data_IF_886002057268
#
_entry.id   IF_886002057268
#
_cell.length_a   1.000
_cell.length_b   1.000
_cell.length_c   1.000
_cell.angle_alpha   90.00
_cell.angle_beta   90.00
_cell.angle_gamma   90.00
#
_symmetry.space_group_name_H-M   'P 1'
#
loop_
_entity.id
_entity.type
_entity.pdbx_description
1 polymer ?
#
# COMPACT_ATOMS: atom_id res chain seq x y z
N UNK A 1 19.52 3.46 -2.15
CA UNK A 1 18.47 3.69 -2.15
C UNK A 1 17.66 3.77 -3.60
N UNK A 2 17.98 4.88 -3.65
CA UNK A 2 17.49 6.05 -5.54
C UNK A 2 18.11 4.75 -6.55
N UNK A 3 19.31 4.45 -6.67
CA UNK A 3 20.09 3.78 -7.83
C UNK A 3 19.47 2.68 -7.62
N UNK A 4 18.96 2.23 -6.69
CA UNK A 4 18.10 0.21 -7.57
C UNK A 4 17.01 0.42 -7.76
N UNK A 5 16.19 1.72 -7.27
CA UNK A 5 14.83 1.92 -7.90
C UNK A 5 14.75 2.33 -10.19
N UNK A 6 15.33 2.63 -10.17
CA UNK A 6 15.92 2.81 -11.55
C UNK A 6 15.72 1.47 -12.40
N UNK A 7 16.87 0.23 -11.79
CA UNK A 7 16.14 -0.91 -12.18
C UNK A 7 14.80 -1.56 -12.48
N UNK A 8 14.22 -1.01 -12.27
CA UNK A 8 12.71 -1.00 -11.98
C UNK A 8 12.04 -0.47 -13.84
N UNK A 9 12.46 0.16 -14.50
CA UNK A 9 12.21 0.94 -15.56
C UNK A 9 11.98 0.21 -16.38
N UNK A 10 11.37 -0.39 -16.72
CA UNK A 10 10.71 -1.81 -17.62
C UNK A 10 9.19 -1.15 -18.38
N UNK A 11 9.13 -0.39 -18.01
CA UNK A 11 8.11 0.48 -18.58
C UNK A 11 7.01 -0.25 -20.03
N UNK A 12 7.82 -0.60 -20.57
CA UNK A 12 7.75 -1.46 -22.32
C UNK A 12 7.16 -2.70 -22.43
N UNK A 13 6.82 -3.25 -21.19
CA UNK A 13 6.95 -4.79 -21.12
C UNK A 13 4.76 -4.58 -21.02
N UNK A 14 4.38 -5.09 -22.14
CA UNK A 14 2.89 -5.49 -22.60
C UNK A 14 2.35 -6.53 -21.64
N UNK A 15 2.91 -7.15 -20.78
CA UNK A 15 2.36 -8.41 -20.03
C UNK A 15 1.98 -8.38 -19.41
N UNK A 16 0.68 -9.00 -19.13
CA UNK A 16 -0.75 -8.58 -18.60
C UNK A 16 -0.36 -9.00 -16.61
N UNK A 17 -0.94 -8.63 -15.53
CA UNK A 17 -0.81 -8.77 -13.98
C UNK A 17 -1.00 -10.23 -13.88
N UNK A 18 0.50 -11.08 -13.64
CA UNK A 18 0.18 -12.48 -13.26
C UNK A 18 -0.76 -12.54 -11.63
N UNK A 19 -0.90 -13.54 -11.90
CA UNK A 19 -1.56 -14.70 -10.62
C UNK A 19 -0.86 -14.31 -9.79
N UNK A 20 0.47 -14.36 -9.23
CA UNK A 20 1.91 -14.02 -8.63
C UNK A 20 2.15 -12.60 -8.52
N UNK A 21 2.18 -11.92 -9.18
CA UNK A 21 2.23 -10.17 -9.37
C UNK A 21 0.95 -10.08 -8.25
N UNK A 22 -0.26 -10.94 -8.39
CA UNK A 22 -1.42 -9.79 -7.82
C UNK A 22 -1.44 -10.70 -6.32
N UNK A 23 -1.12 -11.77 -6.04
CA UNK A 23 -0.56 -12.44 -4.48
C UNK A 23 0.65 -11.17 -4.32
N UNK A 24 1.78 -11.07 -4.32
CA UNK A 24 2.77 -10.38 -3.90
C UNK A 24 2.09 -9.15 -3.65
N UNK A 25 1.30 -8.45 -4.46
CA UNK A 25 0.47 -6.61 -4.25
C UNK A 25 -0.25 -7.10 -2.75
N UNK A 26 -0.91 -8.08 -2.29
CA UNK A 26 -1.96 -8.99 -1.38
C UNK A 26 -1.83 -8.75 -0.17
N UNK A 27 -0.11 -9.70 -0.33
CA UNK A 27 0.65 -9.62 0.80
C UNK A 27 1.14 -8.62 1.06
N UNK A 28 1.63 -7.81 0.34
CA UNK A 28 2.55 -6.40 1.14
C UNK A 28 1.65 -5.78 1.32
N UNK A 29 0.33 -5.68 0.98
CA UNK A 29 -0.78 -4.57 1.51
C UNK A 29 -0.71 -5.18 3.20
N UNK A 30 -0.74 -6.57 3.08
CA UNK A 30 -1.37 -7.02 4.73
C UNK A 30 0.05 -7.09 5.53
N UNK A 31 1.07 -7.13 4.71
CA UNK A 31 2.10 -6.52 6.10
C UNK A 31 2.80 -5.39 6.02
N UNK A 32 2.06 -4.54 5.26
CA UNK A 32 2.20 -2.59 5.95
C UNK A 32 1.12 -2.52 6.90
N UNK A 33 -0.12 -3.21 6.47
CA UNK A 33 -0.69 -3.04 7.61
C UNK A 33 -1.15 -3.51 9.12
N UNK A 34 0.20 -4.70 8.91
CA UNK A 34 0.63 -4.65 10.33
C UNK A 34 1.59 -4.05 10.51
N UNK A 35 2.12 -3.52 10.01
CA UNK A 35 3.56 -3.01 10.50
C UNK A 35 2.52 -1.64 10.79
N UNK A 36 2.09 -0.50 10.19
CA UNK A 36 1.39 0.13 10.39
C UNK A 36 0.66 0.07 11.89
N UNK A 37 0.05 -0.96 12.00
CA UNK A 37 -0.52 -1.49 13.61
C UNK A 37 0.26 -1.87 14.41
N UNK A 38 1.41 -2.62 14.15
CA UNK A 38 2.54 -2.82 15.51
C UNK A 38 3.54 -1.21 15.68
N UNK A 39 3.46 -0.73 14.87
CA UNK A 39 4.03 0.74 14.80
C UNK A 39 2.97 1.59 16.06
N UNK A 40 1.91 1.77 15.42
CA UNK A 40 1.19 2.54 16.59
C UNK A 40 0.97 1.81 17.81
N UNK A 41 1.00 0.96 17.88
CA UNK A 41 1.41 -0.16 19.49
C UNK A 41 2.43 -0.04 19.64
N UNK A 42 3.07 -0.02 19.52
CA UNK A 42 5.02 0.03 19.71
C UNK A 42 5.10 1.51 20.55
N UNK A 43 4.49 2.51 20.05
CA UNK A 43 4.57 3.65 20.45
C UNK A 43 3.88 4.04 21.74
N UNK A 44 2.45 3.91 21.40
CA UNK A 44 1.40 3.59 22.34
C UNK A 44 2.04 3.13 23.98
N UNK A 45 2.41 1.64 23.95
CA UNK A 45 2.73 1.13 24.84
C UNK A 45 4.33 1.56 25.36
N UNK A 46 5.07 2.44 25.05
CA UNK A 46 6.37 2.91 25.56
C UNK A 46 5.54 4.12 25.93
N UNK A 47 4.84 4.82 25.15
CA UNK A 47 4.36 6.10 26.29
C UNK A 47 3.53 5.78 27.86
N UNK A 48 2.85 4.89 27.72
CA UNK A 48 1.84 4.19 28.83
C UNK A 48 2.87 3.60 30.26
N UNK A 49 3.77 2.90 29.54
CA UNK A 49 4.81 2.47 30.36
C UNK A 49 5.62 3.36 31.18
N UNK A 50 6.11 4.44 30.49
CA UNK A 50 6.87 5.49 31.12
C UNK A 50 5.89 6.49 31.87
N UNK A 51 4.76 6.97 31.52
CA UNK A 51 3.37 7.34 32.17
C UNK A 51 3.48 6.57 33.83
N UNK A 52 2.97 5.29 33.45
CA UNK A 52 2.71 4.62 34.70
C UNK A 52 3.79 4.38 35.87
N UNK A 53 5.04 4.16 34.84
CA UNK A 53 6.48 4.29 36.23
C UNK A 53 6.69 5.47 36.74
N UNK A 54 6.26 6.85 35.96
CA UNK A 54 6.84 8.04 36.18
C UNK A 54 5.51 8.31 37.54
N UNK A 55 4.74 7.65 37.46
CA UNK A 55 3.14 7.73 38.08
C UNK A 55 3.32 7.16 39.17
N UNK A 56 3.73 5.83 39.52
CA UNK A 56 4.33 4.66 39.98
C UNK A 56 5.21 5.19 41.42
N UNK A 57 6.74 5.87 40.90
CA UNK A 57 7.50 6.27 41.33
C UNK A 57 6.79 8.10 42.32
N UNK A 58 6.08 8.80 41.78
CA UNK A 58 5.30 9.50 42.43
C UNK A 58 4.63 9.67 43.70
N UNK A 59 3.68 8.06 43.40
CA UNK A 59 2.96 7.74 44.36
C UNK A 59 3.98 7.44 45.53
N UNK A 60 4.75 6.05 45.26
CA UNK A 60 5.92 5.62 46.18
C UNK A 60 6.98 6.27 46.69
N UNK A 61 6.98 7.66 46.32
CA UNK A 61 7.80 8.23 46.91
C UNK A 61 7.26 9.35 47.93
N UNK A 62 6.10 10.11 47.44
CA UNK A 62 5.38 10.85 48.28
C UNK A 62 4.69 10.16 49.54
N UNK A 63 4.84 8.93 49.19
CA UNK A 63 4.23 8.23 50.81
C UNK A 63 5.87 7.46 51.60
N UNK A 64 6.60 7.75 51.00
CA UNK A 64 8.21 7.61 51.52
C UNK A 64 8.52 8.81 52.99
N UNK A 65 8.06 9.90 52.25
CA UNK A 65 8.45 11.54 53.30
C UNK A 65 8.07 11.41 54.66
N UNK A 66 7.15 10.39 55.09
CA UNK A 66 6.76 10.12 56.57
C UNK A 66 7.60 9.73 57.34
N UNK A 67 9.19 8.92 56.72
CA UNK A 67 10.39 8.61 57.74
C UNK A 67 11.33 9.68 57.62
N UNK A 68 11.94 10.19 58.85
CA UNK A 68 12.71 11.05 59.06
C UNK A 68 14.32 10.86 58.55
N UNK A 69 14.39 9.88 58.74
CA UNK A 69 15.89 8.81 58.34
C UNK A 69 16.47 8.41 56.97
N UNK A 70 15.60 8.67 56.05
CA UNK A 70 15.30 8.07 55.04
C UNK A 70 15.96 9.06 53.64
N UNK A 71 17.54 8.92 53.18
CA UNK A 71 17.48 9.03 51.73
C UNK A 71 16.83 10.06 50.91
N UNK A 72 16.85 11.10 51.19
CA UNK A 72 15.67 11.91 50.76
C UNK A 72 16.44 12.43 49.11
N UNK A 73 17.79 12.49 49.24
CA UNK A 73 17.93 13.17 47.62
C UNK A 73 18.24 11.83 46.52
N UNK A 74 18.11 10.49 47.22
CA UNK A 74 18.94 9.78 45.51
C UNK A 74 17.57 8.90 45.13
N UNK A 75 16.19 9.14 45.80
CA UNK A 75 14.62 9.24 45.54
C UNK A 75 14.41 10.71 44.48
N UNK A 76 15.19 11.57 44.71
CA UNK A 76 14.78 12.81 43.80
C UNK A 76 14.69 12.18 42.51
N UNK A 77 16.16 12.05 42.39
CA UNK A 77 17.27 12.10 40.77
C UNK A 77 16.40 10.95 39.84
N UNK A 78 16.34 9.71 40.55
CA UNK A 78 15.09 8.98 40.14
C UNK A 78 14.16 9.23 39.46
N UNK A 79 13.30 9.91 40.19
CA UNK A 79 12.04 10.89 39.35
C UNK A 79 12.14 11.92 38.49
N UNK A 80 13.11 13.09 38.81
CA UNK A 80 13.13 13.50 37.64
C UNK A 80 13.81 12.94 36.72
N UNK A 81 14.55 11.94 36.22
CA UNK A 81 15.40 11.09 35.23
C UNK A 81 13.70 10.81 34.05
N UNK A 82 12.77 10.29 35.19
CA UNK A 82 11.48 9.60 34.58
C UNK A 82 10.48 11.12 34.06
N UNK A 83 10.73 11.75 34.91
CA UNK A 83 9.88 12.87 33.98
C UNK A 83 10.51 13.63 32.56
N UNK A 84 11.83 13.59 32.71
CA UNK A 84 12.37 14.09 31.81
C UNK A 84 12.44 13.08 30.58
N UNK A 85 12.33 11.75 30.87
CA UNK A 85 12.29 10.59 30.03
C UNK A 85 10.40 10.69 29.41
N UNK A 86 9.74 11.00 30.02
CA UNK A 86 8.30 11.45 29.70
C UNK A 86 7.70 12.38 28.88
N UNK A 87 8.59 13.72 29.18
CA UNK A 87 8.77 14.47 28.58
C UNK A 87 9.33 14.67 26.89
N UNK A 88 10.53 13.86 26.89
CA UNK A 88 11.62 13.14 25.91
C UNK A 88 10.59 12.69 24.81
N UNK A 89 9.41 11.67 25.24
CA UNK A 89 8.57 10.52 24.45
C UNK A 89 7.22 11.89 23.90
N UNK A 90 7.31 12.51 24.78
CA UNK A 90 5.88 13.34 24.45
C UNK A 90 6.33 14.32 23.60
N UNK A 91 7.50 14.62 23.19
CA UNK A 91 7.96 14.99 22.11
C UNK A 91 8.16 14.48 20.92
N UNK A 92 8.38 13.19 20.81
CA UNK A 92 8.78 12.10 19.44
C UNK A 92 7.32 12.90 18.68
N UNK A 93 7.93 12.73 17.29
CA UNK A 93 7.16 13.00 15.99
C UNK A 93 6.36 11.68 15.40
N UNK A 94 5.59 11.21 16.19
CA UNK A 94 5.12 9.54 15.56
C UNK A 94 4.05 9.39 14.83
N UNK A 95 3.57 10.82 14.90
CA UNK A 95 2.47 10.79 13.95
C UNK A 95 2.91 10.76 12.25
N UNK A 96 4.19 11.24 12.25
CA UNK A 96 4.38 11.59 10.83
C UNK A 96 4.90 10.79 10.41
N UNK A 97 5.76 9.80 11.36
CA UNK A 97 5.75 8.28 11.00
C UNK A 97 4.86 7.05 10.59
N UNK A 98 3.40 6.97 11.53
CA UNK A 98 2.54 6.44 10.96
C UNK A 98 1.91 7.19 10.07
N UNK A 99 1.51 7.96 9.69
CA UNK A 99 1.05 9.05 8.39
C UNK A 99 1.80 8.36 7.20
N UNK A 100 2.71 8.13 7.32
CA UNK A 100 4.06 7.85 6.55
C UNK A 100 3.84 6.18 5.81
N UNK A 101 3.76 5.93 6.85
CA UNK A 101 3.35 3.79 6.95
C UNK A 101 1.69 3.82 6.09
N UNK A 102 0.67 4.57 6.69
CA UNK A 102 -0.76 4.70 6.52
C UNK A 102 -0.86 5.15 4.85
N UNK A 103 -0.15 6.33 4.43
CA UNK A 103 0.09 6.78 2.96
C UNK A 103 0.48 5.55 2.16
N UNK A 104 1.53 5.12 2.14
CA UNK A 104 2.04 3.47 1.72
C UNK A 104 1.19 2.64 1.79
N UNK A 105 0.13 2.22 2.57
CA UNK A 105 -0.91 1.34 2.32
C UNK A 105 -1.79 1.87 1.97
N UNK A 106 -2.04 2.87 1.64
CA UNK A 106 -2.94 4.10 0.82
C UNK A 106 -2.88 3.53 -0.69
N UNK A 107 -1.66 3.77 -1.21
CA UNK A 107 -1.02 3.68 -2.94
C UNK A 107 -1.04 2.07 -3.27
N UNK A 108 -0.68 1.34 -2.03
CA UNK A 108 -0.60 -0.15 -1.71
C UNK A 108 -2.13 -1.18 -2.34
N UNK A 109 -2.70 -0.49 -2.12
CA UNK A 109 -4.33 -0.92 -1.72
C UNK A 109 -5.09 0.20 -2.81
N UNK A 110 -4.70 1.09 -4.05
CA UNK A 110 -5.02 1.11 -4.83
C UNK A 110 -4.29 0.75 -6.27
N UNK A 111 -3.18 0.04 -6.19
CA UNK A 111 -2.76 -0.90 -6.73
C UNK A 111 -3.46 -2.48 -7.01
N UNK A 112 -3.76 -2.48 -5.77
CA UNK A 112 -4.85 -4.30 -5.05
C UNK A 112 -6.35 -3.62 -6.13
N UNK A 113 -6.64 -3.22 -6.12
CA UNK A 113 -8.02 -2.73 -6.42
C UNK A 113 -8.13 -2.75 -8.10
N UNK A 114 -6.42 -1.88 -8.71
CA UNK A 114 -6.28 -1.56 -10.00
C UNK A 114 -6.08 -2.89 -11.02
N UNK A 115 -5.35 -3.86 -9.55
CA UNK A 115 -5.21 -5.45 -10.30
C UNK A 115 -6.52 -6.19 -10.59
N UNK A 116 -7.26 -5.78 -9.36
CA UNK A 116 -9.00 -6.53 -9.73
C UNK A 116 -9.62 -6.23 -11.10
N UNK A 117 -9.41 -4.67 -11.32
CA UNK A 117 -10.43 -4.36 -12.09
C UNK A 117 -9.47 -4.39 -13.67
N UNK A 118 -8.20 -4.54 -13.84
CA UNK A 118 -7.59 -5.20 -14.52
C UNK A 118 -8.08 -6.64 -14.98
N UNK A 119 -8.25 -7.69 -14.00
CA UNK A 119 -8.65 -9.21 -14.54
C UNK A 119 -10.18 -8.97 -14.37
N UNK A 120 -11.31 -8.23 -14.01
CA UNK A 120 -12.34 -8.28 -14.32
C UNK A 120 -12.34 -7.71 -15.92
N UNK A 121 -11.48 -6.78 -16.16
CA UNK A 121 -11.76 -6.09 -17.67
C UNK A 121 -11.25 -7.58 -18.46
N UNK A 122 -9.88 -8.27 -18.14
CA UNK A 122 -9.63 -9.49 -18.64
C UNK A 122 -10.46 -10.74 -19.01
N UNK A 123 -11.50 -11.05 -17.94
CA UNK A 123 -12.57 -11.72 -18.12
C UNK A 123 -13.72 -11.12 -18.88
N UNK A 124 -14.26 -9.65 -19.62
CA UNK A 124 -14.91 -9.28 -20.34
C UNK A 124 -14.32 -9.64 -21.88
N UNK A 125 -12.95 -8.76 -22.13
CA UNK A 125 -12.51 -9.64 -23.33
C UNK A 125 -12.45 -11.06 -23.75
N UNK A 126 -12.17 -11.86 -22.80
CA UNK A 126 -12.33 -13.35 -23.25
C UNK A 126 -13.72 -13.70 -22.95
N UNK A 127 -14.61 -13.30 -22.75
CA UNK A 127 -15.89 -13.94 -22.86
C UNK A 127 -16.49 -12.88 -24.34
N UNK A 128 -16.01 -11.75 -24.55
CA UNK A 128 -16.59 -11.28 -25.65
C UNK A 128 -16.28 -12.07 -26.86
N UNK A 129 -14.89 -12.27 -26.97
CA UNK A 129 -13.98 -13.20 -27.77
C UNK A 129 -14.55 -14.66 -27.97
N UNK A 130 -14.92 -15.15 -27.02
CA UNK A 130 -15.77 -16.54 -26.60
C UNK A 130 -16.80 -16.89 -27.77
N UNK A 131 -17.85 -15.09 -27.54
CA UNK A 131 -18.92 -15.13 -27.74
C UNK A 131 -19.10 -14.55 -29.56
N UNK A 132 -17.91 -13.98 -29.83
CA UNK A 132 -17.74 -14.04 -31.71
C UNK A 132 -17.40 -15.19 -32.08
N UNK A 133 -16.37 -16.11 -31.61
CA UNK A 133 -16.08 -17.44 -32.11
C UNK A 133 -17.02 -18.15 -32.50
N UNK A 134 -18.20 -18.37 -31.21
CA UNK A 134 -19.25 -19.41 -31.11
C UNK A 134 -20.15 -18.68 -32.57
N UNK A 135 -19.82 -17.34 -32.56
CA UNK A 135 -21.36 -16.84 -34.02
C UNK A 135 -20.09 -17.09 -34.84
N UNK A 136 -18.77 -16.90 -35.22
CA UNK A 136 -18.50 -17.07 -36.43
C UNK A 136 -18.40 -18.47 -36.76
N UNK A 137 -18.40 -19.44 -36.10
CA UNK A 137 -18.58 -20.88 -36.23
C UNK A 137 -19.94 -21.13 -37.01
N UNK A 138 -20.88 -20.61 -36.02
CA UNK A 138 -22.21 -20.96 -36.59
C UNK A 138 -22.36 -20.52 -37.92
N UNK A 139 -21.64 -19.11 -38.29
CA UNK A 139 -22.04 -18.75 -39.85
C UNK A 139 -21.24 -19.55 -40.84
N UNK A 140 -19.89 -19.95 -40.46
CA UNK A 140 -19.61 -20.91 -41.48
C UNK A 140 -19.90 -22.17 -41.78
N UNK A 141 -20.15 -22.70 -40.76
CA UNK A 141 -21.31 -23.69 -40.85
C UNK A 141 -22.47 -23.67 -41.68
N UNK A 142 -23.63 -22.38 -41.90
CA UNK A 142 -24.36 -22.06 -42.27
C UNK A 142 -23.61 -21.62 -43.38
N UNK A 143 -22.71 -20.94 -43.92
CA UNK A 143 -22.32 -20.44 -45.46
C UNK A 143 -21.85 -21.93 -45.99
N UNK A 144 -21.21 -23.03 -45.50
CA UNK A 144 -20.95 -24.63 -45.75
C UNK A 144 -22.49 -25.31 -46.39
N UNK A 145 -23.33 -25.08 -45.74
CA UNK A 145 -24.47 -25.47 -46.17
C UNK A 145 -25.72 -25.04 -46.55
N UNK A 146 -25.23 -23.82 -47.70
CA UNK A 146 -25.59 -23.28 -48.50
C UNK A 146 -25.31 -22.97 -50.12
N UNK A 147 -24.10 -22.81 -49.57
CA UNK A 147 -23.19 -23.04 -50.86
C UNK A 147 -22.90 -21.49 -51.65
N UNK A 148 -21.64 -21.72 -52.70
CA UNK A 148 -22.10 -20.48 -53.54
C UNK A 148 -23.35 -20.44 -54.93
N UNK A 149 -23.79 -21.67 -54.55
CA UNK A 149 -25.30 -22.38 -55.58
C UNK A 149 -26.62 -22.00 -55.08
N UNK A 150 -26.66 -21.03 -54.52
CA UNK A 150 -28.21 -20.24 -54.25
C UNK A 150 -28.98 -19.47 -55.36
N UNK A 151 -28.09 -19.62 -56.40
CA UNK A 151 -28.03 -18.01 -57.50
C UNK A 151 -28.96 -18.41 -58.80
N UNK A 152 -29.40 -19.95 -59.09
CA UNK A 152 -29.92 -19.97 -60.72
C UNK A 152 -31.67 -20.75 -60.24
N UNK A 153 -32.60 -19.96 -59.81
CA UNK A 153 -33.94 -20.56 -60.70
C UNK A 153 -35.11 -19.61 -59.73
N UNK A 154 -35.53 -18.77 -60.04
CA UNK A 154 -37.07 -18.32 -59.45
C UNK A 154 -37.16 -16.85 -59.60
N UNK A 155 -37.51 -16.23 -60.80
CA UNK A 155 -38.28 -14.46 -60.67
C UNK A 155 -39.33 -14.38 -59.57
N UNK A 156 -38.87 -14.12 -58.49
CA UNK A 156 -39.83 -13.21 -57.79
C UNK A 156 -38.89 -12.95 -56.32
N UNK A 157 -39.58 -11.71 -55.67
CA UNK A 157 -39.14 -11.47 -54.53
C UNK A 157 -38.06 -10.32 -54.51
N UNK A 158 -37.42 -9.25 -54.99
CA UNK A 158 -36.17 -8.31 -54.45
C UNK A 158 -36.67 -7.80 -53.59
N UNK A 159 -36.66 -8.44 -52.45
CA UNK A 159 -36.32 -7.76 -50.72
C UNK A 159 -36.71 -8.79 -49.67
N UNK A 160 -35.88 -10.04 -49.74
CA UNK A 160 -35.30 -10.55 -48.99
C UNK A 160 -33.95 -10.56 -48.59
N UNK A 161 -33.30 -9.65 -47.65
CA UNK A 161 -31.95 -10.12 -47.00
C UNK A 161 -31.82 -11.37 -46.91
N UNK A 162 -30.79 -11.99 -47.53
CA UNK A 162 -30.71 -13.36 -47.51
C UNK A 162 -30.14 -13.70 -45.31
N UNK A 163 -30.94 -14.90 -44.50
CA UNK A 163 -30.05 -15.14 -43.50
C UNK A 163 -28.88 -15.18 -43.20
N UNK A 164 -28.02 -15.42 -44.39
CA UNK A 164 -26.59 -15.30 -44.26
C UNK A 164 -25.98 -13.65 -44.04
N UNK A 165 -26.69 -12.77 -45.22
CA UNK A 165 -26.31 -11.78 -45.12
C UNK A 165 -26.52 -10.54 -43.45
N UNK A 166 -27.37 -11.26 -43.00
CA UNK A 166 -27.75 -10.73 -41.49
C UNK A 166 -27.08 -11.30 -40.30
N UNK A 167 -26.80 -12.96 -40.80
CA UNK A 167 -25.56 -13.53 -39.88
C UNK A 167 -24.10 -12.75 -39.99
N UNK A 168 -23.66 -12.75 -41.30
CA UNK A 168 -22.48 -11.67 -41.40
C UNK A 168 -22.89 -10.28 -40.75
N UNK A 169 -23.19 -9.54 -40.49
CA UNK A 169 -23.30 -8.39 -39.98
C UNK A 169 -23.89 -8.46 -37.95
N UNK A 170 -24.06 -9.75 -37.93
CA UNK A 170 -24.32 -9.98 -36.38
C UNK A 170 -22.36 -10.22 -35.72
N UNK A 171 -22.33 -11.20 -36.70
CA UNK A 171 -20.66 -11.44 -36.44
C UNK A 171 -19.64 -10.30 -36.65
N UNK A 172 -19.78 -9.50 -37.43
CA UNK A 172 -18.69 -8.59 -37.57
C UNK A 172 -19.34 -7.68 -36.43
N UNK A 173 -20.46 -7.11 -36.16
CA UNK A 173 -20.96 -6.51 -34.76
C UNK A 173 -20.61 -6.91 -33.40
N UNK A 174 -19.87 -8.07 -33.14
CA UNK A 174 -19.06 -8.98 -32.57
C UNK A 174 -17.75 -9.09 -32.58
N UNK A 175 -16.94 -8.97 -33.73
CA UNK A 175 -15.85 -8.94 -33.87
C UNK A 175 -15.57 -7.18 -33.31
N UNK A 176 -15.89 -6.31 -33.86
CA UNK A 176 -16.15 -5.10 -33.23
C UNK A 176 -16.10 -4.64 -31.73
N UNK A 177 -16.92 -5.41 -31.38
CA UNK A 177 -16.89 -5.54 -29.68
C UNK A 177 -16.00 -5.98 -29.20
N UNK A 178 -15.43 -7.29 -29.66
CA UNK A 178 -14.27 -7.81 -29.14
C UNK A 178 -13.22 -7.09 -29.43
N UNK A 179 -13.10 -6.68 -30.30
CA UNK A 179 -11.68 -5.81 -30.00
C UNK A 179 -11.79 -4.36 -29.23
N UNK A 180 -12.43 -3.72 -29.43
CA UNK A 180 -12.73 -2.70 -28.46
C UNK A 180 -12.62 -3.20 -27.23
N UNK A 181 -13.11 -4.26 -26.73
CA UNK A 181 -13.05 -5.15 -25.01
C UNK A 181 -11.47 -5.42 -24.93
N UNK A 182 -10.96 -5.82 -25.90
CA UNK A 182 -9.50 -6.24 -26.15
C UNK A 182 -8.27 -4.97 -25.98
N UNK A 183 -8.36 -3.85 -26.64
CA UNK A 183 -8.22 -2.56 -26.29
C UNK A 183 -8.61 -2.03 -25.27
N UNK A 184 -9.43 -2.08 -24.42
CA UNK A 184 -9.91 -1.87 -23.27
C UNK A 184 -8.79 -2.63 -22.12
N UNK A 185 -8.58 -3.50 -22.18
CA UNK A 185 -8.12 -5.07 -21.45
C UNK A 185 -6.68 -4.51 -21.85
N UNK A 186 -5.75 -3.95 -22.98
CA UNK A 186 -4.61 -3.54 -23.17
C UNK A 186 -4.38 -2.29 -22.52
N UNK A 187 -5.14 -1.72 -22.80
CA UNK A 187 -4.96 -0.28 -21.69
C UNK A 187 -5.03 -0.25 -20.19
N UNK A 188 -5.73 -1.01 -20.08
CA UNK A 188 -5.54 -1.56 -18.43
C UNK A 188 -4.31 -2.18 -18.00
N UNK A 189 -3.86 -2.94 -18.45
CA UNK A 189 -2.67 -3.63 -18.55
C UNK A 189 -1.44 -2.73 -18.15
N UNK A 190 -1.65 -1.28 -18.89
CA UNK A 190 -0.47 -0.18 -19.00
C UNK A 190 -0.79 0.65 -17.59
N UNK A 191 -2.05 1.10 -17.61
CA UNK A 191 -2.66 1.41 -16.67
C UNK A 191 -2.00 0.95 -15.02
N UNK A 192 -2.44 -0.10 -14.72
CA UNK A 192 -1.86 -1.21 -13.40
C UNK A 192 -0.13 -1.01 -13.60
N UNK A 193 0.58 -0.97 -14.46
CA UNK A 193 2.00 -1.47 -14.91
C UNK A 193 2.64 -0.03 -14.30
N UNK A 194 2.01 1.17 -14.52
CA UNK A 194 2.34 2.58 -14.20
C UNK A 194 2.21 3.08 -12.89
N UNK A 195 1.12 2.42 -12.44
CA UNK A 195 0.49 2.97 -10.80
C UNK A 195 1.19 2.07 -10.11
N UNK A 196 1.28 0.56 -10.65
CA UNK A 196 2.24 -0.10 -9.41
C UNK A 196 4.02 0.43 -9.16
N UNK A 197 4.25 0.66 -10.62
CA UNK A 197 6.19 1.15 -10.35
C UNK A 197 6.04 2.62 -10.24
N UNK A 198 4.99 3.51 -10.41
CA UNK A 198 5.19 5.06 -9.28
C UNK A 198 4.54 5.10 -8.02
N UNK A 199 3.67 4.27 -7.63
CA UNK A 199 3.56 4.11 -6.39
C UNK A 199 4.62 3.21 -5.40
N UNK A 200 5.68 2.32 -5.80
CA UNK A 200 6.81 1.79 -5.64
C UNK A 200 7.64 2.86 -5.24
N UNK A 201 7.79 3.60 -6.57
CA UNK A 201 8.83 4.43 -6.67
C UNK A 201 9.01 6.07 -5.67
N UNK A 202 8.09 6.15 -5.48
CA UNK A 202 7.13 7.32 -4.73
C UNK A 202 7.18 6.92 -3.39
N UNK A 203 6.26 5.89 -2.73
CA UNK A 203 5.95 5.30 -1.73
C UNK A 203 7.28 5.39 -0.30
N UNK A 204 8.13 4.10 -1.13
CA UNK A 204 8.87 3.37 -0.37
C UNK A 204 9.73 4.64 0.03
N UNK A 205 10.46 5.40 -0.87
CA UNK A 205 11.36 6.56 -0.04
C UNK A 205 10.77 7.36 0.80
N UNK A 206 9.50 7.69 0.61
CA UNK A 206 9.06 8.90 1.39
C UNK A 206 8.76 7.80 2.99
N UNK A 207 8.20 6.50 3.24
CA UNK A 207 8.10 6.20 4.10
C UNK A 207 9.47 5.48 4.76
N UNK A 208 10.21 5.57 4.09
CA UNK A 208 12.03 5.35 4.83
C UNK A 208 12.31 6.37 5.50
N UNK A 209 12.11 7.39 4.56
CA UNK A 209 12.74 8.59 4.99
C UNK A 209 11.93 9.44 6.13
N UNK A 210 10.55 9.60 6.60
CA UNK A 210 9.65 9.49 7.28
C UNK A 210 10.59 8.32 8.73
N UNK A 211 10.90 6.96 8.45
CA UNK A 211 10.59 6.30 9.98
C UNK A 211 12.51 6.81 10.20
N UNK A 212 13.54 7.00 9.12
CA UNK A 212 14.60 7.48 9.21
C UNK A 212 14.91 8.54 10.48
N UNK A 213 14.21 9.63 9.85
CA UNK A 213 14.05 11.07 10.53
C UNK A 213 13.00 10.75 12.05
N UNK A 214 11.61 10.15 11.98
CA UNK A 214 11.59 9.30 13.27
C UNK A 214 12.68 8.69 14.43
N UNK A 215 13.33 7.79 13.75
CA UNK A 215 14.75 6.80 14.48
C UNK A 215 15.82 8.12 14.96
N UNK A 216 16.02 9.12 14.43
CA UNK A 216 16.59 9.84 14.52
C UNK A 216 16.24 10.53 15.87
N UNK A 217 15.02 11.43 15.44
CA UNK A 217 14.60 12.24 17.06
C UNK A 217 14.69 11.10 17.97
N UNK A 218 14.21 9.96 18.09
CA UNK A 218 14.12 9.21 18.78
C UNK A 218 15.28 9.12 19.87
N UNK A 219 16.95 8.84 18.81
CA UNK A 219 17.92 8.70 19.29
C UNK A 219 18.03 9.72 20.04
N UNK A 220 18.31 11.38 19.65
CA UNK A 220 18.09 12.10 20.05
C UNK A 220 17.89 12.62 21.88
N UNK A 221 16.19 12.14 21.57
CA UNK A 221 15.66 12.22 22.84
C UNK A 221 15.98 11.28 24.14
N UNK A 222 16.07 10.24 23.17
CA UNK A 222 17.06 8.98 24.63
C UNK A 222 18.47 9.33 24.71
N UNK A 223 19.15 10.12 23.89
CA UNK A 223 20.60 10.39 24.47
C UNK A 223 20.14 11.45 25.27
N UNK A 224 19.68 12.51 24.82
CA UNK A 224 18.98 13.95 26.07
C UNK A 224 18.72 13.26 27.70
N UNK A 225 17.88 12.71 27.48
CA UNK A 225 17.49 11.98 28.75
C UNK A 225 18.72 11.19 29.63
N UNK A 226 19.51 9.84 28.87
CA UNK A 226 20.60 9.30 29.55
C UNK A 226 21.74 10.06 30.01
N UNK A 227 22.01 11.97 29.36
CA UNK A 227 22.58 12.43 29.26
C UNK A 227 22.63 13.59 30.40
N UNK A 228 21.38 13.70 30.75
CA UNK A 228 20.55 14.67 32.13
C UNK A 228 21.14 14.15 33.71
N UNK A 229 21.80 12.87 33.35
CA UNK A 229 22.46 12.88 34.98
C UNK A 229 23.94 13.23 35.15
N UNK A 230 24.67 13.45 33.42
CA UNK A 230 26.24 13.77 33.55
C UNK A 230 26.37 15.48 33.70
N UNK A 231 24.93 16.17 33.41
CA UNK A 231 25.29 17.72 33.40
C UNK A 231 24.45 17.98 35.02
N UNK A 232 24.26 17.37 35.84
CA UNK A 232 23.75 17.57 37.48
C UNK A 232 24.80 17.44 37.78
N UNK A 233 25.58 16.29 37.64
CA UNK A 233 26.85 16.05 38.33
C UNK A 233 28.06 16.98 38.16
N UNK A 234 28.26 17.42 37.37
CA UNK A 234 29.37 18.40 36.82
C UNK A 234 28.96 19.76 37.21
N UNK A 235 27.42 20.31 37.37
CA UNK A 235 27.38 21.85 38.39
C UNK A 235 26.93 21.72 39.75
N UNK A 236 26.84 20.61 39.96
CA UNK A 236 26.83 20.01 41.12
C UNK A 236 28.57 20.19 41.90
N UNK A 237 28.91 19.75 41.39
CA UNK A 237 30.86 19.42 41.53
C UNK A 237 31.61 20.38 40.93
N UNK A 238 31.19 21.58 40.48
CA UNK A 238 31.34 22.97 39.81
C UNK A 238 30.60 23.35 41.23
N UNK A 239 29.89 23.58 41.75
CA UNK A 239 28.98 24.24 43.13
C UNK A 239 29.94 24.42 44.33
N UNK A 240 30.53 22.80 44.65
CA UNK A 240 31.07 22.42 45.45
C UNK A 240 32.51 23.42 45.87
N UNK A 241 32.85 23.24 44.49
CA UNK A 241 34.23 23.47 44.16
C UNK A 241 34.84 25.70 44.42
N UNK A 242 33.49 26.08 44.33
CA UNK A 242 33.24 27.64 44.56
C UNK A 242 33.05 28.22 46.39
#
# INVERSE_FOLDING_TARGET
MVQQLEYLNNSLSTNPTSNVHRQAALQLEIEVDRWYSAFCSLVKSQRDYVYSLTGWLRLSLFQSYHDPYNKAHQNSDIYSLCEEWQLAIDRIPDKVASEGIKTLLTVIHAVVVQQAEEQKQKKRSESAFKELEKKAEELRSLESKYGPYSGAEGYGDMSRKSPVSDKRAKVEALRCRADEEKSKYEKSIGVTRAMTLNNLQTGFPNVFQAMTGFASVCMEAFESVYNFKSSDRILDSKRLLT
#
